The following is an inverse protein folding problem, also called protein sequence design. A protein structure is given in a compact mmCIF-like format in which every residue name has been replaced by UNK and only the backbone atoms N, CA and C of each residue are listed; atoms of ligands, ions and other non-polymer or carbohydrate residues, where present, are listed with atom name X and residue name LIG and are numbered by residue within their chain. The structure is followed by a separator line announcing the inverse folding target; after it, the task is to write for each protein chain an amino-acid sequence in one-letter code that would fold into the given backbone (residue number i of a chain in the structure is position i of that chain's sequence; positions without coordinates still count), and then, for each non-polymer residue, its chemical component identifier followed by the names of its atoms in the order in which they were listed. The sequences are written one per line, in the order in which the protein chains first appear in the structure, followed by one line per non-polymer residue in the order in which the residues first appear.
data_IF_043623517949
#
_entry.id   IF_043623517949
#
_cell.length_a   1.000
_cell.length_b   1.000
_cell.length_c   1.000
_cell.angle_alpha   90.00
_cell.angle_beta   90.00
_cell.angle_gamma   90.00
#
_symmetry.space_group_name_H-M   'P 1'
#
loop_
_entity.id
_entity.type
_entity.pdbx_description
1 polymer ?
#
# COMPACT_ATOMS: atom_id res chain seq x y z
N UNK A 1 -21.77 -5.44 18.39
CA UNK A 1 -21.27 -6.37 17.42
C UNK A 1 -22.00 -6.14 15.96
N UNK A 2 -23.38 -5.97 16.19
CA UNK A 2 -24.13 -5.50 14.72
C UNK A 2 -23.41 -4.08 14.48
N UNK A 3 -23.44 -3.19 15.26
CA UNK A 3 -23.48 -1.91 14.42
C UNK A 3 -21.80 -1.89 14.25
N UNK A 4 -21.04 -2.41 14.88
CA UNK A 4 -19.42 -2.42 14.66
C UNK A 4 -19.08 -2.52 13.23
N UNK A 5 -19.76 -3.97 12.64
CA UNK A 5 -19.76 -4.34 11.44
C UNK A 5 -20.04 -4.10 10.84
N UNK A 6 -21.43 -3.05 11.13
CA UNK A 6 -22.17 -2.23 9.68
C UNK A 6 -21.13 -0.75 9.24
N UNK A 7 -20.79 -0.33 10.15
CA UNK A 7 -19.91 1.11 10.70
C UNK A 7 -18.78 0.59 9.46
N UNK A 8 -18.10 -0.64 10.37
CA UNK A 8 -16.80 -1.20 9.36
C UNK A 8 -16.89 -1.32 7.78
N UNK A 9 -18.04 -2.11 7.76
CA UNK A 9 -19.01 -2.51 6.08
C UNK A 9 -18.93 -0.84 5.48
N UNK A 10 -19.55 -0.13 5.72
CA UNK A 10 -19.90 1.19 5.14
C UNK A 10 -18.05 2.04 5.12
N UNK A 11 -17.55 1.57 6.05
CA UNK A 11 -16.41 2.41 5.67
C UNK A 11 -15.82 2.07 4.69
N UNK A 12 -15.55 0.40 4.27
CA UNK A 12 -14.86 -0.02 3.54
C UNK A 12 -15.08 -0.22 2.12
N UNK A 13 -16.81 0.18 2.14
CA UNK A 13 -17.70 0.07 0.91
C UNK A 13 -17.32 1.47 0.29
N UNK A 14 -17.40 2.78 0.70
CA UNK A 14 -17.57 3.85 0.70
C UNK A 14 -15.55 4.29 -0.09
N UNK A 15 -14.86 3.75 0.74
CA UNK A 15 -13.67 3.66 0.05
C UNK A 15 -13.00 2.83 -0.90
N UNK A 16 -13.76 1.94 -1.06
CA UNK A 16 -13.54 0.65 -2.43
C UNK A 16 -13.43 0.96 -3.69
N UNK A 17 -12.97 2.22 -4.13
CA UNK A 17 -12.67 2.57 -5.09
C UNK A 17 -11.17 3.23 -4.69
N UNK A 18 -10.65 3.74 -3.77
CA UNK A 18 -9.57 3.89 -3.13
C UNK A 18 -8.88 3.27 -2.29
N UNK A 19 -9.00 1.72 -2.20
CA UNK A 19 -7.80 0.51 -1.46
C UNK A 19 -6.52 1.12 -0.91
N UNK A 20 -5.80 1.79 -0.89
CA UNK A 20 -4.78 2.59 -0.51
C UNK A 20 -4.94 3.84 0.56
N UNK A 21 -6.33 4.40 0.34
CA UNK A 21 -6.21 5.36 1.66
C UNK A 21 -6.12 4.38 3.01
N UNK A 22 -5.60 5.53 3.95
CA UNK A 22 -5.42 5.38 5.08
C UNK A 22 -6.20 4.51 6.33
N UNK A 23 -8.01 5.07 6.12
CA UNK A 23 -8.72 4.85 6.83
C UNK A 23 -9.57 3.07 5.78
N UNK A 24 -8.93 3.06 4.46
CA UNK A 24 -9.25 1.88 4.14
C UNK A 24 -8.42 0.57 4.89
N UNK A 25 -7.06 0.64 4.42
CA UNK A 25 -6.12 -0.04 5.48
C UNK A 25 -6.42 -0.13 6.75
N UNK A 26 -6.89 0.82 7.52
CA UNK A 26 -6.80 0.13 8.83
C UNK A 26 -8.34 -0.05 9.20
N UNK A 27 -9.59 -0.18 8.22
CA UNK A 27 -10.01 -0.66 8.48
C UNK A 27 -10.37 -2.23 7.95
N UNK A 28 -9.54 -2.65 7.00
CA UNK A 28 -8.98 -3.87 7.16
C UNK A 28 -8.46 -4.65 8.15
N UNK A 29 -7.91 -3.78 9.13
CA UNK A 29 -7.34 -4.61 9.82
C UNK A 29 -7.92 -4.58 11.38
N UNK A 30 -9.14 -4.40 10.93
CA UNK A 30 -10.23 -4.28 12.11
C UNK A 30 -11.17 -5.82 11.84
N UNK A 31 -11.09 -6.52 10.75
CA UNK A 31 -11.62 -7.28 10.36
C UNK A 31 -11.51 -8.83 11.01
N UNK A 32 -9.91 -8.81 11.76
CA UNK A 32 -10.10 -10.24 12.33
C UNK A 32 -10.75 -10.14 13.77
N UNK A 33 -11.01 -8.58 14.30
CA UNK A 33 -11.68 -8.67 15.48
C UNK A 33 -13.31 -8.25 15.23
N UNK A 34 -13.46 -7.31 14.20
CA UNK A 34 -15.12 -7.25 14.38
C UNK A 34 -16.05 -8.35 13.86
N UNK A 35 -15.54 -9.33 12.35
CA UNK A 35 -16.15 -10.16 12.17
C UNK A 35 -15.44 -11.70 12.60
N UNK A 36 -14.63 -11.56 13.61
CA UNK A 36 -14.45 -13.08 14.01
C UNK A 36 -15.76 -14.26 14.13
N UNK A 37 -16.30 -13.63 14.51
CA UNK A 37 -17.22 -14.61 14.42
C UNK A 37 -18.46 -14.84 13.30
N UNK A 38 -17.66 -14.54 11.80
CA UNK A 38 -18.61 -14.81 10.60
C UNK A 38 -17.42 -15.58 9.59
N UNK A 39 -17.58 -16.84 9.57
CA UNK A 39 -16.61 -17.50 8.88
C UNK A 39 -16.04 -17.66 7.58
N UNK A 40 -17.35 -16.97 6.59
CA UNK A 40 -17.08 -16.78 5.52
C UNK A 40 -16.82 -15.09 4.91
N UNK A 41 -16.94 -14.37 6.41
CA UNK A 41 -16.04 -13.01 5.82
C UNK A 41 -14.62 -13.03 6.21
N UNK A 42 -14.00 -14.05 7.14
CA UNK A 42 -12.61 -14.32 7.67
C UNK A 42 -12.19 -14.94 6.85
N UNK A 43 -12.65 -16.06 5.62
CA UNK A 43 -11.98 -16.68 4.90
C UNK A 43 -11.69 -15.95 3.13
N UNK A 44 -12.88 -15.36 3.00
CA UNK A 44 -12.54 -14.28 2.66
C UNK A 44 -11.58 -13.16 2.42
N UNK A 45 -11.44 -12.96 3.64
CA UNK A 45 -10.17 -11.80 4.17
C UNK A 45 -9.47 -12.37 3.98
N UNK A 46 -9.19 -13.74 4.78
CA UNK A 46 -7.42 -14.77 4.49
C UNK A 46 -6.72 -14.45 2.83
N UNK A 47 -7.91 -14.87 1.96
CA UNK A 47 -7.39 -14.89 0.83
C UNK A 47 -7.16 -13.66 0.31
N UNK A 48 -7.52 -12.73 0.58
CA UNK A 48 -7.46 -11.07 0.22
C UNK A 48 -6.22 -10.73 1.07
N UNK A 49 -5.84 -11.10 2.23
CA UNK A 49 -4.19 -10.88 2.88
C UNK A 49 -3.15 -11.68 2.48
N UNK A 50 -3.40 -12.87 2.45
CA UNK A 50 -2.70 -13.61 1.14
C UNK A 50 -2.19 -13.35 0.23
N UNK A 51 -3.04 -12.92 -0.71
CA UNK A 51 -2.92 -12.16 -2.24
C UNK A 51 -1.77 -10.76 -1.83
N UNK A 52 -2.22 -10.21 -1.00
CA UNK A 52 -1.70 -9.03 -1.15
C UNK A 52 0.10 -9.34 -0.49
N UNK A 53 0.30 -10.22 0.44
CA UNK A 53 1.96 -10.47 0.35
C UNK A 53 2.36 -11.23 -0.99
N UNK A 54 1.76 -11.37 -1.51
CA UNK A 54 2.61 -12.04 -2.78
C UNK A 54 2.66 -10.60 -3.84
N UNK A 55 4.24 -10.85 -4.30
CA UNK A 55 4.68 -9.24 -5.05
C UNK A 55 4.66 -9.64 -6.76
N UNK A 56 4.67 -10.80 -7.22
CA UNK A 56 5.04 -11.44 -8.40
C UNK A 56 3.95 -11.80 -9.35
N UNK A 57 2.53 -11.29 -9.38
CA UNK A 57 1.81 -11.60 -10.25
C UNK A 57 1.82 -10.38 -10.87
N UNK A 58 1.30 -10.76 -12.28
CA UNK A 58 1.02 -10.10 -13.85
C UNK A 58 0.28 -9.21 -13.61
N UNK A 59 -0.91 -9.76 -12.91
CA UNK A 59 -2.34 -9.61 -12.43
C UNK A 59 -3.07 -8.79 -11.28
N UNK A 60 -1.96 -8.90 -10.84
CA UNK A 60 -1.99 -8.79 -9.16
C UNK A 60 -3.13 -7.81 -9.05
N UNK A 61 -2.84 -6.66 -9.85
CA UNK A 61 -4.50 -5.66 -9.41
C UNK A 61 -5.61 -6.03 -9.59
N UNK A 62 -6.11 -7.08 -10.55
CA UNK A 62 -7.57 -7.33 -10.86
C UNK A 62 -8.12 -8.29 -10.11
N UNK A 63 -6.61 -9.60 -9.76
CA UNK A 63 -7.02 -10.61 -8.01
C UNK A 63 -7.49 -9.84 -6.92
N UNK A 64 -6.45 -8.94 -6.89
CA UNK A 64 -6.74 -8.38 -5.74
C UNK A 64 -8.23 -7.10 -5.71
N UNK A 65 -8.61 -7.01 -6.82
CA UNK A 65 -9.88 -5.93 -6.89
C UNK A 65 -11.14 -7.03 -6.83
N UNK A 66 -10.78 -8.35 -7.33
CA UNK A 66 -11.73 -9.67 -7.53
C UNK A 66 -12.08 -9.69 -5.81
N UNK A 67 -11.05 -10.25 -5.28
CA UNK A 67 -11.06 -10.91 -3.78
C UNK A 67 -11.60 -9.50 -2.82
N UNK A 68 -11.08 -8.47 -2.84
CA UNK A 68 -11.70 -7.31 -2.45
C UNK A 68 -13.19 -6.96 -2.24
N UNK A 69 -13.95 -7.23 -4.02
CA UNK A 69 -15.15 -7.55 -3.93
C UNK A 69 -15.55 -8.70 -3.87
N UNK A 70 -15.36 -9.62 -3.74
CA UNK A 70 -15.87 -10.76 -2.76
C UNK A 70 -16.18 -10.59 -1.35
N UNK A 71 -14.61 -10.46 -0.61
CA UNK A 71 -14.77 -9.90 0.70
C UNK A 71 -15.85 -8.65 1.25
N UNK A 72 -16.65 -7.60 0.16
CA UNK A 72 -17.07 -6.78 0.51
C UNK A 72 -18.65 -7.42 0.28
N UNK A 73 -18.93 -8.77 -0.34
CA UNK A 73 -20.16 -9.12 -1.16
C UNK A 73 -20.25 -10.04 0.21
N UNK A 74 -19.48 -10.28 1.03
CA UNK A 74 -19.40 -11.87 2.05
C UNK A 74 -19.81 -10.39 3.06
N UNK A 75 -19.22 -9.64 3.48
CA UNK A 75 -20.15 -8.58 4.28
C UNK A 75 -21.40 -7.94 4.44
N UNK A 76 -21.60 -7.78 3.44
CA UNK A 76 -22.70 -7.35 2.85
C UNK A 76 -24.20 -7.99 3.17
N UNK A 77 -23.74 -9.32 2.65
CA UNK A 77 -24.74 -10.12 2.81
C UNK A 77 -24.99 -10.56 4.20
N UNK A 78 -23.85 -10.71 5.21
CA UNK A 78 -24.21 -11.00 5.99
C UNK A 78 -24.88 -9.95 7.37
N UNK A 79 -24.35 -8.90 6.86
CA UNK A 79 -25.81 -7.55 7.32
C UNK A 79 -27.03 -7.59 6.69
N UNK A 80 -27.12 -8.66 5.63
CA UNK A 80 -28.55 -8.12 5.22
C UNK A 80 -28.65 -7.54 3.78
N UNK A 81 -28.11 -7.45 3.42
CA UNK A 81 -27.72 -6.15 1.82
C UNK A 81 -27.96 -7.27 0.96
N UNK A 82 -29.04 -7.98 1.24
CA UNK A 82 -29.17 -9.10 0.27
C UNK A 82 -29.14 -9.04 -1.33
N UNK A 83 -29.47 -7.63 -2.04
CA UNK A 83 -29.87 -6.60 -3.03
C UNK A 83 -28.54 -6.26 -3.44
N UNK A 84 -27.35 -6.04 -2.76
CA UNK A 84 -26.23 -5.40 -3.76
C UNK A 84 -25.38 -6.96 -4.19
N UNK A 85 -25.12 -6.24 -5.53
CA UNK A 85 -24.22 -7.55 -6.58
C UNK A 85 -22.80 -7.26 -6.44
N UNK A 86 -22.19 -8.04 -7.17
CA UNK A 86 -20.75 -7.45 -6.97
C UNK A 86 -20.04 -6.56 -7.90
N UNK A 87 -21.15 -6.23 -9.31
CA UNK A 87 -21.46 -5.40 -10.17
C UNK A 87 -21.33 -3.88 -9.41
N UNK A 88 -22.28 -3.79 -8.27
CA UNK A 88 -22.69 -2.36 -7.81
C UNK A 88 -21.50 -2.19 -6.65
N UNK A 89 -20.57 -2.79 -6.70
CA UNK A 89 -19.70 -3.24 -5.37
C UNK A 89 -18.51 -2.42 -6.04
N UNK A 90 -18.28 -2.83 -7.10
CA UNK A 90 -17.08 -2.75 -8.50
C UNK A 90 -17.17 -1.36 -8.79
N UNK A 91 -18.91 -0.64 -8.93
CA UNK A 91 -19.27 0.34 -9.43
C UNK A 91 -18.68 1.79 -8.35
N UNK A 92 -17.99 2.10 -8.47
CA UNK A 92 -17.58 3.70 -7.69
C UNK A 92 -17.21 4.76 -8.77
N UNK A 93 -18.05 5.79 -7.76
CA UNK A 93 -18.04 7.28 -8.43
C UNK A 93 -16.43 8.14 -8.20
N UNK A 94 -15.51 8.03 -8.94
CA UNK A 94 -14.56 8.70 -8.57
C UNK A 94 -14.23 10.28 -9.51
N UNK A 95 -13.97 11.21 -9.16
CA UNK A 95 -14.27 12.43 -9.94
C UNK A 95 -12.77 12.42 -10.43
N UNK A 96 -12.89 12.74 -11.75
CA UNK A 96 -11.26 13.54 -12.80
C UNK A 96 -10.14 13.79 -11.39
N UNK A 97 -10.70 14.73 -11.38
CA UNK A 97 -9.79 15.76 -10.34
C UNK A 97 -8.68 15.09 -9.28
N UNK A 98 -9.60 13.89 -8.53
CA UNK A 98 -9.41 12.79 -7.76
C UNK A 98 -8.31 12.28 -8.19
N UNK A 99 -8.25 11.63 -9.48
CA UNK A 99 -7.49 10.84 -10.41
C UNK A 99 -6.23 11.43 -10.45
N UNK A 100 -6.19 12.87 -10.84
CA UNK A 100 -5.02 13.58 -11.31
C UNK A 100 -3.84 14.43 -10.18
N UNK A 101 -5.32 14.26 -8.94
CA UNK A 101 -4.27 14.57 -7.63
C UNK A 101 -3.32 13.46 -6.78
N UNK A 102 -4.17 12.20 -7.59
CA UNK A 102 -3.52 10.71 -6.91
C UNK A 102 -2.18 10.36 -7.54
N UNK A 103 -2.09 11.28 -8.85
CA UNK A 103 -1.42 10.75 -9.57
C UNK A 103 0.34 11.87 -9.59
N UNK A 104 -0.70 12.62 -9.19
CA UNK A 104 0.76 14.18 -9.04
C UNK A 104 1.07 13.94 -7.34
N UNK A 105 0.20 13.11 -6.55
CA UNK A 105 0.83 12.90 -4.98
C UNK A 105 1.92 11.32 -5.83
N UNK A 106 2.25 10.38 -6.58
CA UNK A 106 2.61 9.32 -6.66
C UNK A 106 4.01 9.85 -7.31
N UNK A 107 3.54 10.87 -8.18
CA UNK A 107 4.80 11.52 -9.51
C UNK A 107 5.97 12.33 -8.29
N UNK A 108 5.05 13.05 -7.32
CA UNK A 108 6.05 14.18 -6.22
C UNK A 108 6.59 13.11 -5.21
N UNK A 109 6.16 11.97 -4.98
CA UNK A 109 6.67 11.09 -3.66
C UNK A 109 7.65 10.10 -4.74
N UNK A 110 7.83 10.01 -5.76
CA UNK A 110 8.69 9.28 -6.51
C UNK A 110 9.97 10.10 -7.05
N UNK A 111 9.73 11.71 -7.04
CA UNK A 111 10.42 12.92 -7.04
C UNK A 111 11.81 12.64 -6.00
N UNK A 112 10.92 12.98 -4.84
CA UNK A 112 11.18 13.08 -3.25
C UNK A 112 12.54 11.56 -2.58
N UNK A 113 12.21 10.52 -3.35
CA UNK A 113 12.78 9.61 -3.31
C UNK A 113 14.04 9.07 -4.25
N UNK A 114 14.15 9.68 -5.75
CA UNK A 114 14.55 9.62 -6.47
C UNK A 114 15.87 11.00 -6.35
N UNK A 115 15.53 11.64 -5.27
CA UNK A 115 16.36 13.46 -5.06
C UNK A 115 17.12 12.47 -3.94
N UNK A 116 16.40 12.07 -2.91
CA UNK A 116 17.14 11.12 -1.43
C UNK A 116 18.27 10.27 -1.99
N UNK A 117 17.92 9.39 -2.32
CA UNK A 117 18.68 8.23 -3.45
C UNK A 117 20.42 9.21 -4.03
N UNK A 118 19.79 10.26 -4.64
CA UNK A 118 21.19 10.53 -5.69
C UNK A 118 22.26 11.56 -4.61
N UNK A 119 21.01 12.50 -3.54
CA UNK A 119 21.85 13.11 -2.66
C UNK A 119 22.91 12.19 -1.93
N UNK A 120 22.35 10.83 -1.50
CA UNK A 120 22.81 9.64 -0.95
C UNK A 120 24.35 9.52 -1.35
N UNK A 121 23.98 9.23 -2.99
CA UNK A 121 25.57 8.43 -3.38
C UNK A 121 26.37 9.74 -3.54
N UNK A 122 25.85 10.82 -3.92
CA UNK A 122 26.67 12.09 -4.10
C UNK A 122 27.54 12.18 -2.39
N UNK A 123 27.07 12.04 -1.64
CA UNK A 123 27.89 12.08 -0.28
C UNK A 123 28.63 11.12 -0.25
N UNK A 124 28.04 9.69 -0.36
CA UNK A 124 29.36 8.72 -0.56
C UNK A 124 30.45 9.09 -1.41
N UNK A 125 30.56 9.84 -2.63
CA UNK A 125 31.32 9.41 -3.68
C UNK A 125 32.65 10.67 -2.95
N UNK A 126 31.60 11.88 -2.08
CA UNK A 126 32.64 12.81 -1.72
C UNK A 126 33.56 12.60 -0.53
N UNK A 127 32.47 11.31 0.23
CA UNK A 127 33.33 11.05 1.33
C UNK A 127 34.67 10.07 0.75
N UNK A 128 34.31 8.99 -0.21
CA UNK A 128 35.36 8.29 -0.65
C UNK A 128 36.56 8.66 -0.98
N UNK A 129 35.98 9.92 -2.19
CA UNK A 129 37.40 11.00 -2.57
C UNK A 129 38.40 11.76 -1.63
N UNK A 130 37.66 11.57 -0.44
CA UNK A 130 38.19 13.10 1.02
C UNK A 130 39.04 11.69 1.22
N UNK A 131 38.93 10.28 1.45
CA UNK A 131 39.32 9.30 2.05
C UNK A 131 40.46 8.65 1.43
N UNK A 132 40.14 8.84 0.20
CA UNK A 132 41.36 8.23 -1.30
C UNK A 132 42.74 9.36 -1.14
N UNK A 133 41.99 10.65 -1.12
CA UNK A 133 43.16 12.04 -0.67
C UNK A 133 43.93 11.96 0.31
N UNK A 134 43.68 11.94 1.51
CA UNK A 134 44.08 11.58 2.70
C UNK A 134 44.92 10.38 2.88
N UNK A 135 44.61 9.62 2.24
CA UNK A 135 45.79 8.09 2.08
C UNK A 135 47.01 8.46 1.29
N UNK A 136 46.83 9.07 -0.14
CA UNK A 136 48.08 9.57 -1.03
C UNK A 136 48.97 10.37 0.25
N UNK A 137 48.22 11.27 0.71
CA UNK A 137 49.14 12.25 1.32
C UNK A 137 49.84 11.44 2.29
N UNK A 138 49.25 10.57 3.00
CA UNK A 138 50.02 9.67 4.15
C UNK A 138 51.28 8.73 3.30
N UNK A 139 51.35 8.25 1.98
CA UNK A 139 51.96 7.73 1.72
C UNK A 139 53.20 8.47 0.84
N UNK A 140 52.76 9.55 0.70
CA UNK A 140 54.32 10.48 -0.09
C UNK A 140 54.69 10.97 1.28
N UNK A 141 54.49 11.36 2.37
CA UNK A 141 54.88 11.57 3.72
C UNK A 141 55.85 10.53 4.24
N UNK A 142 55.15 9.15 3.87
CA UNK A 142 56.08 7.82 4.44
C UNK A 142 57.23 7.91 3.36
N UNK A 143 57.56 8.17 2.29
CA UNK A 143 58.53 8.31 1.24
C UNK A 143 59.29 9.56 1.43
N UNK A 144 59.19 10.41 1.97
CA UNK A 144 59.97 11.71 2.34
C UNK A 144 61.08 10.85 3.40
N UNK A 145 60.40 10.37 4.70
CA UNK A 145 61.54 9.66 5.68
C UNK A 145 61.76 8.94 5.73
N UNK A 146 61.95 7.85 4.47
CA UNK A 146 63.22 6.80 3.91
C UNK A 146 64.49 7.46 3.31
#
# INVERSE_FOLDING_TARGET
KYDSKKELFLTLFSLRGNPTHYDFVSGLNQIDIVFEDVPKVMESWNKLYDSLGQKDLVDSYKTWEILRTNLLSEMAQHLGYNKLQQTDIQKNYSPIAHSKDADNYYAHKKAEREFFETATEMNRMVIQHYVNSQANVDNDNKQIDS
#
